data_IF_402548424051
#
_entry.id   IF_402548424051
#
_cell.length_a   1.000
_cell.length_b   1.000
_cell.length_c   1.000
_cell.angle_alpha   90.00
_cell.angle_beta   90.00
_cell.angle_gamma   90.00
#
_symmetry.space_group_name_H-M   'P 1'
#
loop_
_entity.id
_entity.type
_entity.pdbx_description
1 polymer ?
#
# COMPACT_ATOMS: atom_id res chain seq x y z
N UNK A 1 3.72 -9.04 18.31
CA UNK A 1 4.15 -7.88 18.46
C UNK A 1 4.74 -6.76 17.14
N UNK A 2 4.54 -7.31 15.73
CA UNK A 2 4.92 -6.53 14.55
C UNK A 2 3.71 -5.71 14.15
N UNK A 3 2.27 -6.89 14.53
CA UNK A 3 0.93 -6.22 14.31
C UNK A 3 0.56 -5.00 14.77
N UNK A 4 0.94 -4.93 16.26
CA UNK A 4 0.80 -3.21 17.16
C UNK A 4 1.61 -2.31 16.46
N UNK A 5 2.40 -2.57 15.60
CA UNK A 5 3.51 -1.54 15.38
C UNK A 5 2.65 -0.51 13.77
N UNK A 6 2.43 -1.58 13.00
CA UNK A 6 1.77 -1.33 11.86
C UNK A 6 0.41 -0.54 12.29
N UNK A 7 -0.41 -1.21 13.01
CA UNK A 7 -1.72 -0.23 13.42
C UNK A 7 -1.35 1.25 13.92
N UNK A 8 -0.73 1.24 15.38
CA UNK A 8 -0.05 2.45 15.67
C UNK A 8 0.29 3.59 14.68
N UNK A 9 1.13 3.12 13.77
CA UNK A 9 1.58 4.08 12.61
C UNK A 9 0.55 4.24 11.16
N UNK A 10 -0.51 3.54 11.08
CA UNK A 10 -1.54 3.52 10.31
C UNK A 10 -2.69 4.56 11.25
N UNK A 11 -2.74 4.75 12.44
CA UNK A 11 -3.08 5.54 12.74
C UNK A 11 -2.41 7.22 13.07
N UNK A 12 -1.34 7.07 13.01
CA UNK A 12 -0.31 8.08 13.14
C UNK A 12 -0.50 8.74 11.99
N UNK A 13 -0.46 8.07 10.45
CA UNK A 13 -0.59 8.73 9.39
C UNK A 13 -2.20 9.31 9.18
N UNK A 14 -3.15 8.42 9.69
CA UNK A 14 -4.45 9.07 9.55
C UNK A 14 -4.43 10.31 9.93
N UNK A 15 -4.30 10.67 11.61
CA UNK A 15 -4.17 11.62 12.20
C UNK A 15 -3.25 12.68 11.47
N UNK A 16 -2.37 12.64 11.07
CA UNK A 16 -1.73 13.47 9.91
C UNK A 16 -2.27 13.86 8.66
N UNK A 17 -2.58 13.12 8.36
CA UNK A 17 -3.22 13.10 7.11
C UNK A 17 -4.40 13.92 7.06
N UNK A 18 -5.64 13.95 8.04
CA UNK A 18 -6.52 14.77 8.43
C UNK A 18 -6.09 16.22 8.87
N UNK A 19 -4.88 16.38 9.74
CA UNK A 19 -4.51 17.54 9.79
C UNK A 19 -3.99 18.27 9.06
N UNK A 20 -3.63 17.78 7.60
CA UNK A 20 -3.14 18.45 6.54
C UNK A 20 -4.16 18.89 5.75
N UNK A 21 -5.64 18.11 5.80
CA UNK A 21 -6.82 18.70 5.08
C UNK A 21 -7.07 17.52 4.17
N UNK A 22 -6.92 16.02 3.67
CA UNK A 22 -6.86 15.82 3.41
C UNK A 22 -7.94 15.14 3.22
N UNK A 23 -9.34 15.17 1.98
CA UNK A 23 -10.48 14.84 2.25
C UNK A 23 -10.76 13.35 1.76
N UNK A 24 -10.04 12.40 1.26
CA UNK A 24 -9.82 11.15 1.16
C UNK A 24 -9.99 10.05 2.19
N UNK A 25 -9.42 10.74 3.18
CA UNK A 25 -9.29 9.92 4.71
C UNK A 25 -10.84 10.20 4.93
N UNK A 26 -11.70 10.60 4.66
CA UNK A 26 -13.42 10.72 5.05
C UNK A 26 -14.17 9.69 4.34
N UNK A 27 -13.50 9.61 3.45
CA UNK A 27 -14.48 8.34 2.22
C UNK A 27 -13.56 6.64 2.68
N UNK A 28 -12.98 7.08 3.77
CA UNK A 28 -12.11 5.39 3.92
C UNK A 28 -13.37 3.74 4.10
N UNK A 29 -13.26 3.27 3.68
CA UNK A 29 -14.46 2.08 4.37
C UNK A 29 -14.01 1.57 5.50
N UNK A 30 -15.01 1.11 6.20
CA UNK A 30 -14.49 0.35 8.03
C UNK A 30 -13.55 -0.70 7.53
N UNK A 31 -12.38 -0.78 8.63
CA UNK A 31 -11.50 -2.15 8.21
C UNK A 31 -12.01 -3.18 8.40
N UNK A 32 -11.61 -4.06 7.90
CA UNK A 32 -12.58 -5.58 8.04
C UNK A 32 -12.10 -6.04 9.16
N UNK A 33 -12.86 -7.20 9.65
CA UNK A 33 -12.61 -7.92 10.64
C UNK A 33 -11.91 -9.16 10.24
N UNK A 34 -11.33 -9.70 11.56
CA UNK A 34 -10.37 -10.81 11.61
C UNK A 34 -11.48 -11.97 10.71
N UNK A 35 -12.64 -12.31 10.84
CA UNK A 35 -13.65 -13.14 10.75
C UNK A 35 -13.23 -12.73 8.45
N UNK A 36 -13.71 -11.87 8.09
CA UNK A 36 -13.92 -11.38 7.01
C UNK A 36 -12.40 -11.69 6.17
N UNK A 37 -11.43 -11.02 6.96
CA UNK A 37 -10.25 -11.58 6.27
C UNK A 37 -10.11 -12.75 5.82
N UNK A 38 -10.07 -13.98 7.18
CA UNK A 38 -10.43 -15.37 7.20
C UNK A 38 -10.69 -15.93 6.14
N UNK A 39 -12.28 -15.61 5.47
CA UNK A 39 -13.03 -15.83 4.50
C UNK A 39 -12.29 -15.53 3.15
N UNK A 40 -11.77 -13.95 3.27
CA UNK A 40 -10.74 -13.59 2.19
C UNK A 40 -9.67 -14.75 1.56
N UNK A 41 -8.75 -15.03 2.77
CA UNK A 41 -7.37 -15.75 2.95
C UNK A 41 -8.05 -17.60 1.95
N UNK A 42 -9.42 -17.80 2.84
CA UNK A 42 -9.86 -19.19 2.13
C UNK A 42 -10.16 -18.66 0.58
N UNK A 43 -10.81 -17.71 0.71
CA UNK A 43 -10.98 -17.55 -1.42
C UNK A 43 -9.86 -17.53 -2.02
N UNK A 44 -9.08 -16.96 -1.62
CA UNK A 44 -7.92 -16.86 -2.85
C UNK A 44 -6.71 -17.96 -2.85
N UNK A 45 -6.67 -18.61 -1.15
CA UNK A 45 -6.18 -19.92 -0.82
C UNK A 45 -5.15 -20.17 -0.49
N UNK A 46 -4.80 -18.28 0.07
CA UNK A 46 -3.21 -17.89 0.94
C UNK A 46 -3.64 -17.51 1.81
N UNK A 47 -2.64 -17.70 3.34
CA UNK A 47 -2.67 -16.83 4.41
C UNK A 47 -1.99 -15.52 3.82
N UNK A 48 -2.10 -14.57 4.66
CA UNK A 48 -1.57 -13.30 4.83
C UNK A 48 -1.16 -13.19 6.26
N UNK A 49 0.35 -12.47 6.34
CA UNK A 49 0.48 -12.21 7.56
C UNK A 49 0.31 -10.97 8.44
N UNK A 50 0.41 -11.02 9.64
CA UNK A 50 -0.41 -9.91 10.92
C UNK A 50 0.30 -8.69 10.68
N UNK A 51 0.95 -8.50 9.78
CA UNK A 51 1.02 -6.71 9.14
C UNK A 51 0.20 -6.59 8.26
N UNK A 52 -0.14 -7.43 7.18
CA UNK A 52 -0.56 -7.29 5.72
C UNK A 52 -2.15 -7.09 6.17
N UNK A 53 -2.53 -8.54 7.47
CA UNK A 53 -3.78 -7.81 8.05
C UNK A 53 -4.44 -6.39 8.66
N UNK A 54 -3.46 -5.85 9.46
CA UNK A 54 -3.31 -4.67 10.14
C UNK A 54 -3.83 -3.45 8.92
N UNK A 55 -3.05 -3.36 8.16
CA UNK A 55 -3.40 -2.18 6.61
C UNK A 55 -5.35 -2.65 6.75
N UNK A 56 -5.65 -3.95 5.97
CA UNK A 56 -6.71 -3.83 5.74
C UNK A 56 -8.01 -3.88 6.86
N UNK A 57 -7.66 -4.20 8.42
CA UNK A 57 -7.93 -4.37 9.47
C UNK A 57 -8.28 -2.85 9.90
N UNK A 58 -7.47 -2.03 9.46
CA UNK A 58 -7.53 0.03 9.72
C UNK A 58 -8.84 0.00 8.85
N UNK A 59 -8.52 -0.18 7.11
CA UNK A 59 -9.39 0.34 6.36
C UNK A 59 -9.67 -0.52 5.67
N UNK A 60 -10.92 -0.87 4.58
CA UNK A 60 -10.92 -1.68 3.61
C UNK A 60 -11.24 -0.90 2.24
N UNK A 61 -9.87 0.04 2.02
CA UNK A 61 -9.93 0.44 0.71
C UNK A 61 -11.00 1.55 0.99
N UNK A 62 -11.13 2.41 -0.25
CA UNK A 62 -12.09 3.42 -0.76
C UNK A 62 -13.78 3.27 -0.61
N UNK A 63 -14.31 4.17 -0.05
CA UNK A 63 -15.73 3.87 0.30
C UNK A 63 -16.33 4.65 -1.12
N UNK A 64 -17.79 4.99 -1.38
CA UNK A 64 -18.52 5.49 -2.08
C UNK A 64 -18.08 6.89 -1.94
N UNK A 65 -17.91 7.54 -3.35
CA UNK A 65 -17.56 9.28 -3.08
C UNK A 65 -18.77 9.75 -3.45
N UNK A 66 -18.89 11.16 -3.33
CA UNK A 66 -19.73 12.06 -3.65
C UNK A 66 -19.87 12.75 -4.92
N UNK A 67 -18.93 12.25 -5.31
CA UNK A 67 -18.54 13.37 -7.18
C UNK A 67 -17.32 12.24 -7.50
N UNK A 68 -17.14 12.13 -8.82
CA UNK A 68 -16.43 11.85 -9.76
C UNK A 68 -15.11 12.70 -9.64
N UNK A 69 -14.75 14.00 -9.31
CA UNK A 69 -14.08 15.09 -8.84
C UNK A 69 -13.03 14.54 -7.19
N UNK A 70 -14.29 14.07 -6.50
CA UNK A 70 -13.72 13.73 -4.86
C UNK A 70 -12.22 13.13 -5.17
N UNK A 71 -11.18 13.59 -3.95
CA UNK A 71 -9.68 12.99 -4.48
C UNK A 71 -9.80 11.62 -3.86
N UNK A 72 -9.13 10.93 -4.27
CA UNK A 72 -9.51 9.48 -4.54
C UNK A 72 -7.79 8.42 -3.70
N UNK A 73 -6.80 9.47 -3.61
CA UNK A 73 -5.24 8.82 -3.30
C UNK A 73 -5.60 9.30 -1.53
N UNK A 74 -5.04 8.19 -0.70
CA UNK A 74 -4.57 9.10 0.66
C UNK A 74 -3.49 9.28 0.97
N UNK A 75 -2.67 9.32 -0.16
CA UNK A 75 -0.69 9.62 -0.62
C UNK A 75 -0.55 10.48 -1.65
N UNK A 76 0.10 10.94 -2.13
CA UNK A 76 0.89 10.98 -3.43
C UNK A 76 0.55 9.52 -4.53
N UNK A 77 -0.62 9.68 -5.07
CA UNK A 77 -0.19 8.24 -6.28
C UNK A 77 -1.24 6.89 -5.34
N UNK A 78 -1.67 7.63 -4.36
CA UNK A 78 -1.89 5.78 -3.38
C UNK A 78 -3.35 5.70 -3.47
N UNK A 79 -3.86 4.87 -4.71
CA UNK A 79 -4.99 4.26 -5.38
C UNK A 79 -5.19 3.68 -3.63
N UNK A 80 -5.81 3.67 -2.80
CA UNK A 80 -6.24 2.44 -1.98
C UNK A 80 -7.43 1.50 -2.02
N UNK A 81 -7.39 0.35 -2.03
CA UNK A 81 -8.52 -0.25 -2.94
C UNK A 81 -9.02 -1.82 -1.70
N UNK A 82 -10.27 -2.25 -1.80
CA UNK A 82 -10.59 -3.53 -1.13
C UNK A 82 -9.35 -4.43 -1.17
N UNK A 83 -9.29 -5.48 -0.28
CA UNK A 83 -8.34 -6.12 -0.03
C UNK A 83 -8.48 -7.62 -1.31
N UNK A 84 -9.78 -7.66 -1.54
CA UNK A 84 -10.01 -8.25 -3.08
C UNK A 84 -9.39 -7.81 -4.10
N UNK A 85 -9.76 -6.68 -4.41
CA UNK A 85 -9.24 -5.51 -5.14
C UNK A 85 -7.72 -5.82 -6.10
N UNK A 86 -7.32 -6.03 -4.46
CA UNK A 86 -5.64 -5.80 -4.54
C UNK A 86 -5.14 -6.88 -5.07
N UNK A 87 -5.64 -7.93 -4.38
CA UNK A 87 -5.06 -9.33 -4.06
C UNK A 87 -5.22 -9.62 -5.86
N UNK A 88 -6.84 -9.39 -6.36
CA UNK A 88 -6.99 -9.76 -7.58
C UNK A 88 -5.99 -8.63 -8.66
N UNK A 89 -5.31 -7.79 -8.65
CA UNK A 89 -4.69 -6.55 -9.15
C UNK A 89 -3.09 -7.55 -9.36
N UNK A 90 -2.53 -7.96 -8.27
CA UNK A 90 -1.40 -8.45 -7.98
C UNK A 90 -1.31 -9.65 -8.09
N UNK A 91 -2.48 -10.72 -8.48
CA UNK A 91 -2.27 -11.64 -9.16
C UNK A 91 -1.83 -11.16 -10.67
N UNK A 92 -3.09 -10.68 -11.63
CA UNK A 92 -2.96 -10.03 -12.81
C UNK A 92 -1.21 -9.31 -13.19
N UNK A 93 -0.74 -8.70 -11.75
CA UNK A 93 0.77 -8.19 -12.21
C UNK A 93 2.12 -9.88 -12.39
N UNK A 94 1.10 -10.36 -11.35
CA UNK A 94 2.60 -11.94 -11.19
C UNK A 94 2.27 -12.51 -12.29
N UNK A 95 1.45 -12.74 -12.99
CA UNK A 95 0.98 -13.56 -14.47
C UNK A 95 1.84 -12.85 -15.72
N UNK A 96 1.67 -11.38 -15.75
CA UNK A 96 2.30 -10.48 -16.43
C UNK A 96 4.06 -10.52 -16.26
N UNK A 97 4.67 -11.10 -15.01
CA UNK A 97 5.60 -10.90 -14.47
C UNK A 97 6.52 -12.60 -14.95
N UNK A 98 5.39 -13.50 -14.98
CA UNK A 98 5.98 -14.85 -15.28
C UNK A 98 6.40 -14.41 -16.51
N UNK A 99 5.20 -14.14 -17.42
CA UNK A 99 4.94 -14.35 -18.91
C UNK A 99 6.28 -13.80 -19.34
N UNK A 100 7.29 -12.42 -18.88
CA UNK A 100 7.86 -11.85 -19.22
C UNK A 100 9.11 -12.13 -18.13
N UNK A 101 9.61 -11.91 -17.41
CA UNK A 101 10.41 -12.64 -16.70
C UNK A 101 11.03 -14.12 -16.66
N UNK A 102 10.40 -14.95 -16.82
CA UNK A 102 10.26 -16.58 -17.12
C UNK A 102 10.56 -17.19 -15.80
N UNK A 103 8.71 -17.17 -15.23
CA UNK A 103 8.43 -18.47 -14.09
C UNK A 103 9.08 -17.90 -12.97
N UNK A 104 9.99 -16.61 -13.04
CA UNK A 104 10.75 -16.15 -11.66
C UNK A 104 9.91 -16.18 -10.19
N UNK A 105 8.55 -16.07 -10.62
CA UNK A 105 7.54 -15.93 -9.12
C UNK A 105 6.52 -16.87 -9.24
N UNK A 106 6.62 -17.65 -10.17
CA UNK A 106 5.15 -18.91 -10.11
C UNK A 106 4.62 -19.37 -8.37
N UNK A 107 6.16 -19.34 -7.75
CA UNK A 107 5.44 -19.42 -5.93
C UNK A 107 4.72 -18.42 -5.54
N UNK A 108 5.41 -17.06 -5.87
CA UNK A 108 4.72 -15.38 -5.48
C UNK A 108 3.33 -15.95 -5.04
N UNK A 109 2.97 -14.88 -4.08
CA UNK A 109 1.59 -14.46 -3.38
C UNK A 109 1.77 -13.40 -2.96
N UNK A 110 1.03 -12.04 -4.08
CA UNK A 110 1.62 -11.04 -3.51
C UNK A 110 0.07 -10.48 -3.57
N UNK A 111 0.24 -9.07 -2.90
CA UNK A 111 -0.98 -8.03 -2.24
C UNK A 111 -0.59 -6.86 -2.77
N UNK A 112 -1.07 -5.57 -3.58
CA UNK A 112 -0.88 -4.49 -3.57
C UNK A 112 -1.57 -3.57 -2.85
N UNK A 113 -0.21 -2.72 -2.18
CA UNK A 113 -0.91 -1.06 -1.73
C UNK A 113 -1.41 -0.46 -2.24
N UNK A 114 -0.56 0.13 -4.30
CA UNK A 114 -1.52 1.15 -4.08
C UNK A 114 -1.59 0.38 -5.91
N UNK A 115 -2.38 1.54 -7.00
CA UNK A 115 -2.75 0.90 -8.11
C UNK A 115 -2.02 2.29 -8.94
N UNK A 116 -1.07 1.93 -9.50
CA UNK A 116 -0.65 3.00 -10.43
C UNK A 116 0.44 2.35 -12.19
N UNK A 117 1.36 3.44 -12.89
CA UNK A 117 2.23 2.77 -13.31
C UNK A 117 3.44 2.05 -12.79
N UNK A 118 3.30 2.20 -11.70
CA UNK A 118 4.26 1.74 -10.28
C UNK A 118 3.35 1.11 -9.57
N UNK A 119 3.30 0.07 -8.76
CA UNK A 119 2.85 -0.66 -7.83
C UNK A 119 3.74 -1.25 -6.88
N UNK A 120 3.43 -0.45 -5.31
CA UNK A 120 3.94 -1.36 -4.24
C UNK A 120 3.40 -2.85 -3.67
N UNK A 121 4.11 -3.77 -3.81
CA UNK A 121 3.37 -5.01 -3.98
C UNK A 121 4.23 -5.18 -2.33
N UNK A 122 3.28 -6.17 -1.36
CA UNK A 122 3.47 -7.14 0.12
C UNK A 122 3.56 -8.22 -0.31
N UNK A 123 5.19 -8.57 -0.59
CA UNK A 123 4.90 -10.37 -0.55
C UNK A 123 4.78 -11.11 0.44
N UNK A 124 3.55 -11.68 0.09
CA UNK A 124 2.89 -12.89 1.26
C UNK A 124 3.56 -14.40 1.04
N UNK A 125 3.97 -14.90 0.18
CA UNK A 125 4.36 -16.25 0.16
C UNK A 125 4.69 -16.88 1.11
N UNK A 126 6.28 -16.26 2.28
CA UNK A 126 6.00 -16.67 3.37
C UNK A 126 6.04 -16.02 4.51
N UNK A 127 4.47 -17.07 5.15
CA UNK A 127 4.46 -16.22 6.19
C UNK A 127 4.83 -15.93 7.62
N UNK A 128 5.92 -16.95 7.40
CA UNK A 128 7.06 -17.09 9.07
C UNK A 128 8.01 -16.25 8.54
N UNK A 129 7.85 -15.51 7.86
CA UNK A 129 9.45 -14.23 8.13
C UNK A 129 8.38 -12.60 8.43
N UNK A 130 8.80 -12.92 9.89
CA UNK A 130 8.72 -11.52 10.29
C UNK A 130 8.79 -10.37 9.53
N UNK A 131 8.02 -9.34 8.99
CA UNK A 131 8.19 -8.57 8.77
C UNK A 131 7.98 -8.30 7.37
N UNK A 132 6.75 -8.52 6.56
CA UNK A 132 6.36 -8.82 4.98
C UNK A 132 7.09 -8.01 4.25
N UNK A 133 7.80 -8.32 3.43
CA UNK A 133 8.39 -7.46 2.47
C UNK A 133 7.33 -6.62 1.23
N UNK A 134 7.52 -5.46 1.10
CA UNK A 134 7.48 -4.16 0.26
C UNK A 134 8.24 -4.18 -0.58
N UNK A 135 7.73 -4.57 -1.95
CA UNK A 135 8.36 -4.96 -3.15
C UNK A 135 7.94 -3.40 -4.07
N UNK A 136 8.92 -2.91 -5.06
CA UNK A 136 8.44 -1.96 -5.52
C UNK A 136 8.25 -2.70 -7.23
N UNK A 137 6.75 -3.22 -7.60
CA UNK A 137 7.00 -3.60 -8.98
C UNK A 137 6.37 -2.17 -10.16
N UNK A 138 7.54 -2.53 -10.52
CA UNK A 138 7.24 -1.34 -11.89
C UNK A 138 6.92 -2.66 -12.66
N UNK A 139 6.39 -2.81 -13.49
CA UNK A 139 6.34 -4.01 -14.66
C UNK A 139 7.36 -4.19 -15.60
N UNK A 140 8.58 -2.91 -15.20
CA UNK A 140 9.21 -2.76 -17.05
C UNK A 140 10.90 -3.02 -16.24
N UNK A 141 10.80 -2.98 -14.83
CA UNK A 141 12.32 -3.05 -13.81
C UNK A 141 12.12 -4.26 -13.11
N UNK A 142 13.03 -5.24 -13.14
CA UNK A 142 13.35 -5.92 -12.03
C UNK A 142 13.16 -5.36 -10.65
N UNK A 143 12.21 -6.13 -9.84
CA UNK A 143 12.14 -6.06 -7.96
C UNK A 143 13.81 -5.45 -7.52
N UNK A 144 14.51 -6.36 -7.81
CA UNK A 144 16.14 -6.28 -6.72
C UNK A 144 16.57 -4.92 -7.58
N UNK A 145 15.94 -4.17 -8.51
CA UNK A 145 16.23 -2.71 -8.80
C UNK A 145 15.87 -1.57 -7.89
N UNK A 146 15.12 -2.01 -6.34
CA UNK A 146 14.38 -1.46 -5.84
C UNK A 146 14.65 -1.63 -4.71
N UNK A 147 15.04 -0.81 -3.53
CA UNK A 147 14.68 -1.13 -1.59
C UNK A 147 13.85 -1.78 -1.49
N UNK A 148 13.99 -3.16 -0.61
CA UNK A 148 13.03 -4.07 -0.20
C UNK A 148 12.89 -3.03 0.98
N UNK A 149 11.77 -3.13 1.75
CA UNK A 149 10.92 -2.37 2.87
C UNK A 149 9.98 -3.11 3.67
N UNK A 150 10.21 -3.13 5.58
CA UNK A 150 9.13 -4.04 6.07
C UNK A 150 8.06 -3.26 5.28
N UNK A 151 6.83 -3.87 5.96
CA UNK A 151 4.90 -3.10 5.58
C UNK A 151 5.38 -1.78 6.77
N UNK A 152 5.48 -2.32 7.94
CA UNK A 152 5.91 -0.63 8.89
C UNK A 152 6.85 -0.01 7.95
N UNK A 153 8.25 0.01 7.93
CA UNK A 153 8.69 1.02 7.43
C UNK A 153 8.36 1.75 6.12
N UNK A 154 7.71 1.03 5.17
CA UNK A 154 6.93 1.72 4.40
C UNK A 154 5.99 2.81 4.77
N UNK A 155 4.74 2.43 5.37
CA UNK A 155 4.11 3.56 6.38
C UNK A 155 5.02 4.52 7.20
N UNK A 156 6.10 4.25 7.43
CA UNK A 156 7.19 5.57 8.41
C UNK A 156 7.25 6.24 7.13
N UNK A 157 7.88 5.65 5.74
CA UNK A 157 8.18 6.28 4.67
C UNK A 157 6.84 7.54 4.19
N UNK A 158 5.77 7.04 4.26
CA UNK A 158 4.36 8.14 4.22
C UNK A 158 4.15 8.89 5.22
N UNK A 159 4.41 8.80 6.44
CA UNK A 159 4.26 9.60 7.02
C UNK A 159 5.79 10.84 7.45
N UNK A 160 7.05 10.08 7.24
CA UNK A 160 8.24 11.40 6.85
C UNK A 160 7.80 11.96 5.59
N UNK A 161 7.08 11.54 4.74
CA UNK A 161 6.76 12.70 3.47
C UNK A 161 6.02 13.66 3.97
N UNK A 162 5.46 13.01 4.80
CA UNK A 162 4.22 14.25 5.11
C UNK A 162 4.27 15.02 6.23
N UNK A 163 5.56 15.03 7.33
CA UNK A 163 5.99 15.35 7.91
C UNK A 163 7.46 16.14 7.40
N UNK A 164 7.97 16.07 6.62
CA UNK A 164 8.81 16.69 5.48
C UNK A 164 8.37 17.74 4.71
N UNK A 165 7.34 17.62 4.03
CA UNK A 165 6.34 18.77 3.22
C UNK A 165 6.37 18.37 1.56
N UNK A 166 7.31 16.61 1.90
CA UNK A 166 7.47 16.33 0.29
C UNK A 166 6.37 15.74 0.22
N UNK A 167 5.32 15.37 0.61
CA UNK A 167 4.17 15.25 0.19
C UNK A 167 2.97 16.47 0.96
N UNK A 168 1.88 16.85 0.28
CA UNK A 168 1.08 18.02 0.62
C UNK A 168 -0.29 17.84 0.29
N UNK A 169 -1.27 18.55 0.61
CA UNK A 169 -2.54 18.69 0.39
C UNK A 169 -2.84 20.01 -0.30
N UNK A 170 -3.51 20.22 -1.29
CA UNK A 170 -3.29 21.27 -1.99
C UNK A 170 -4.78 21.98 -1.54
N UNK A 171 -5.53 22.97 -2.17
CA UNK A 171 -6.74 23.93 -1.64
C UNK A 171 -7.70 22.92 -1.98
N UNK A 172 -7.75 22.01 -3.06
CA UNK A 172 -8.83 20.98 -3.48
C UNK A 172 -8.63 19.70 -2.35
N UNK A 173 -7.92 19.70 -1.31
CA UNK A 173 -7.87 18.75 -0.49
C UNK A 173 -7.07 17.47 -0.82
N UNK A 174 -6.76 17.55 -2.26
CA UNK A 174 -6.04 16.49 -3.46
C UNK A 174 -4.24 16.51 -2.47
N UNK A 175 -3.90 15.32 -2.46
CA UNK A 175 -2.48 15.20 -2.60
C UNK A 175 -1.36 15.58 -3.29
N UNK A 176 -0.63 15.80 -3.66
CA UNK A 176 0.53 16.59 -4.43
C UNK A 176 2.23 16.38 -3.80
N UNK A 177 2.61 16.62 -4.44
CA UNK A 177 4.25 15.83 -4.38
C UNK A 177 5.03 16.97 -4.86
N UNK A 178 6.24 17.47 -3.86
CA UNK A 178 7.50 18.30 -4.22
C UNK A 178 8.67 17.43 -4.53
N UNK A 179 9.25 17.26 -5.94
CA UNK A 179 10.06 16.26 -6.22
C UNK A 179 11.30 16.72 -6.17
N UNK A 180 11.54 17.88 -6.05
CA UNK A 180 12.75 18.61 -5.40
C UNK A 180 13.29 18.50 -3.77
N UNK A 181 11.98 17.89 -3.20
CA UNK A 181 12.27 17.37 -1.64
C UNK A 181 12.57 15.56 -1.72
N UNK A 182 12.35 15.10 -2.75
CA UNK A 182 12.86 14.05 -2.38
C UNK A 182 14.09 13.52 -2.21
N UNK A 183 14.10 12.13 -1.23
CA UNK A 183 15.13 12.23 -1.10
C UNK A 183 16.70 11.76 -2.31
N UNK A 184 17.35 12.07 -2.14
CA UNK A 184 18.74 12.11 -3.83
C UNK A 184 19.19 10.38 -3.85
N UNK A 185 19.10 9.86 -2.94
CA UNK A 185 19.29 8.73 -3.24
C UNK A 185 18.32 7.38 -3.74
N UNK A 186 18.56 6.30 -3.78
CA UNK A 186 17.54 5.26 -4.25
C UNK A 186 16.10 4.75 -3.52
N UNK A 187 16.00 6.09 -2.06
CA UNK A 187 15.43 5.98 -1.26
C UNK A 187 13.92 6.89 -1.24
N UNK A 188 14.39 7.57 -2.65
CA UNK A 188 13.03 8.05 -3.38
C UNK A 188 11.94 7.37 -3.60
N UNK A 189 12.27 5.86 -3.67
CA UNK A 189 11.75 5.11 -4.18
C UNK A 189 10.04 4.74 -3.45
N UNK A 190 10.45 5.19 -2.22
CA UNK A 190 10.12 4.69 -0.85
C UNK A 190 8.62 5.98 -0.32
N UNK A 191 8.69 6.81 -1.40
CA UNK A 191 7.57 7.47 -1.11
C UNK A 191 6.86 8.05 -3.07
#
# INVERSE_FOLDING_TARGET
MAYDDVSALLEQYEQLARARGSVAIDYLRPGLTVAEITEIEERYGFPLSDDVKAVWMWHNGMGPRPSRDTPVTIGSGWDFRELSESIEYAQMILDMRNEGDGDRYVESRWVTFNRGSRSDVIETSNIQLPDSSVLLSDMTSSVLNFPIVTVAEKIRWYIWAIENGVWFVDDTGTWRSRHELYPKNGMRHLI
#
